data_IF_556332088729
#
_entry.id   IF_556332088729
#
_cell.length_a   1.000
_cell.length_b   1.000
_cell.length_c   1.000
_cell.angle_alpha   90.00
_cell.angle_beta   90.00
_cell.angle_gamma   90.00
#
_symmetry.space_group_name_H-M   'P 1'
#
loop_
_entity.id
_entity.type
_entity.pdbx_description
1 polymer ?
#
# COMPACT_ATOMS: atom_id res chain seq x y z
N UNK A 1 -6.55 -1.19 3.18
CA UNK A 1 -7.75 -1.22 3.91
C UNK A 1 -8.13 -1.49 5.36
N UNK A 2 -8.09 -2.61 5.14
CA UNK A 2 -8.82 -3.28 6.11
C UNK A 2 -7.85 -3.19 7.50
N UNK A 3 -6.33 -3.00 7.37
CA UNK A 3 -4.95 -2.89 8.13
C UNK A 3 -5.15 -1.33 8.46
N UNK A 4 -5.86 -0.74 7.83
CA UNK A 4 -6.09 1.29 8.62
C UNK A 4 -7.33 1.47 9.25
N UNK A 5 -8.25 0.38 9.37
CA UNK A 5 -9.33 0.64 10.55
C UNK A 5 -8.75 -0.65 11.08
N UNK A 6 -7.60 -1.91 11.03
CA UNK A 6 -7.67 -2.48 12.62
C UNK A 6 -6.26 -1.43 13.15
N UNK A 7 -5.51 -0.56 12.58
CA UNK A 7 -4.86 -0.15 13.39
C UNK A 7 -5.57 1.41 13.78
N UNK A 8 -6.61 2.26 13.19
CA UNK A 8 -7.26 3.16 14.01
C UNK A 8 -8.24 2.69 14.82
N UNK A 9 -8.95 1.53 14.52
CA UNK A 9 -9.99 1.53 15.77
C UNK A 9 -9.39 -0.13 16.79
N UNK A 10 -8.49 -0.78 16.47
CA UNK A 10 -8.55 -1.81 17.11
C UNK A 10 -6.60 -2.04 17.17
N UNK A 11 -6.27 -1.13 17.83
CA UNK A 11 -4.77 -0.87 18.58
C UNK A 11 -4.22 -2.35 17.57
N UNK A 12 -4.06 -1.76 16.28
CA UNK A 12 -2.64 -2.35 15.85
C UNK A 12 -2.73 -3.79 15.47
N UNK A 13 -4.05 -4.54 15.94
CA UNK A 13 -4.56 -5.86 15.79
C UNK A 13 -5.09 -6.22 14.72
N UNK A 14 -3.53 -6.82 13.87
CA UNK A 14 -3.88 -7.30 12.38
C UNK A 14 -4.45 -9.00 12.16
N UNK A 15 -5.56 -8.70 12.64
CA UNK A 15 -6.18 -10.26 12.36
C UNK A 15 -5.87 -10.70 10.96
N UNK A 16 -5.42 -11.79 10.72
CA UNK A 16 -5.29 -12.79 9.05
C UNK A 16 -6.10 -11.51 7.65
N UNK A 17 -4.91 -9.98 7.93
CA UNK A 17 -5.20 -9.15 7.22
C UNK A 17 -4.03 -9.37 6.51
N UNK A 18 -3.08 -9.86 6.30
CA UNK A 18 -2.18 -10.80 5.33
C UNK A 18 -1.79 -11.40 4.66
N UNK A 19 -1.98 -11.87 3.64
CA UNK A 19 -1.28 -12.65 2.89
C UNK A 19 -0.38 -13.01 2.09
N UNK A 20 0.23 -14.22 1.92
CA UNK A 20 0.68 -14.56 0.95
C UNK A 20 0.72 -14.36 -0.88
N UNK A 21 1.52 -13.50 -0.75
CA UNK A 21 1.73 -13.36 -2.27
C UNK A 21 2.45 -13.80 -3.27
N UNK A 22 2.26 -14.63 -4.22
CA UNK A 22 3.37 -14.94 -5.27
C UNK A 22 4.28 -14.17 -5.69
N UNK A 23 5.28 -14.48 -6.49
CA UNK A 23 5.67 -13.93 -7.45
C UNK A 23 4.86 -13.49 -8.64
N UNK A 24 4.65 -11.97 -8.72
CA UNK A 24 3.75 -11.87 -9.88
C UNK A 24 4.06 -11.69 -11.06
N UNK A 25 5.50 -11.47 -11.13
CA UNK A 25 6.15 -11.29 -12.43
C UNK A 25 6.09 -12.99 -13.22
N UNK A 26 6.94 -13.98 -12.51
CA UNK A 26 6.56 -15.76 -12.67
C UNK A 26 5.03 -15.67 -13.28
N UNK A 27 4.43 -15.41 -12.57
CA UNK A 27 3.00 -15.49 -12.49
C UNK A 27 2.08 -14.91 -13.64
N UNK A 28 2.73 -13.75 -14.05
CA UNK A 28 2.70 -13.33 -15.75
C UNK A 28 3.04 -13.79 -16.42
N UNK A 29 4.33 -13.54 -16.37
CA UNK A 29 5.11 -14.76 -17.59
C UNK A 29 4.59 -16.10 -17.97
N UNK A 30 3.91 -16.84 -17.13
CA UNK A 30 3.41 -18.08 -17.56
C UNK A 30 2.06 -17.71 -18.15
N UNK A 31 1.71 -16.76 -18.27
CA UNK A 31 0.29 -16.54 -18.41
C UNK A 31 0.27 -15.96 -20.10
N UNK A 32 1.70 -15.59 -20.54
CA UNK A 32 2.10 -15.10 -21.90
C UNK A 32 2.30 -13.61 -21.86
N UNK A 33 1.88 -13.12 -20.83
CA UNK A 33 2.06 -11.53 -20.19
C UNK A 33 3.02 -10.91 -20.04
N UNK A 34 3.92 -10.05 -20.51
CA UNK A 34 5.18 -9.31 -20.28
C UNK A 34 5.12 -8.53 -18.72
N UNK A 35 5.79 -8.94 -18.11
CA UNK A 35 6.13 -8.22 -16.29
C UNK A 35 7.54 -7.54 -16.23
N UNK A 36 7.22 -6.80 -15.45
CA UNK A 36 8.70 -5.92 -14.50
C UNK A 36 7.90 -5.70 -13.31
N UNK A 37 8.95 -5.91 -12.27
CA UNK A 37 8.97 -5.66 -11.00
C UNK A 37 9.44 -3.91 -10.55
N UNK A 38 9.23 -2.70 -10.07
CA UNK A 38 9.49 -1.68 -9.83
C UNK A 38 9.99 -1.54 -8.35
N UNK A 39 11.35 -1.61 -7.84
CA UNK A 39 11.22 -1.81 -6.54
C UNK A 39 11.79 -0.28 -5.83
N UNK A 40 12.31 0.50 -6.71
CA UNK A 40 13.03 1.42 -6.55
C UNK A 40 12.39 3.06 -6.82
N UNK A 41 12.16 3.76 -6.01
CA UNK A 41 11.59 5.31 -6.22
C UNK A 41 11.92 5.84 -7.76
N UNK A 42 13.37 5.66 -7.98
CA UNK A 42 14.48 6.50 -9.06
C UNK A 42 13.86 5.65 -10.45
N UNK A 43 13.39 4.59 -10.25
CA UNK A 43 13.06 3.58 -11.02
C UNK A 43 11.14 3.73 -11.31
N UNK A 44 10.49 4.34 -11.29
CA UNK A 44 9.14 4.65 -10.90
C UNK A 44 8.60 5.19 -12.50
N UNK A 45 9.28 6.33 -13.08
CA UNK A 45 9.11 6.66 -14.23
C UNK A 45 9.01 5.95 -15.45
N UNK A 46 10.42 5.08 -15.77
CA UNK A 46 11.16 4.22 -16.23
C UNK A 46 9.98 3.32 -16.86
N UNK A 47 9.50 2.71 -15.45
CA UNK A 47 8.70 1.30 -15.19
C UNK A 47 7.70 1.77 -15.98
N UNK A 48 6.73 2.97 -15.04
CA UNK A 48 5.56 3.68 -16.01
C UNK A 48 5.31 3.08 -17.54
N UNK A 49 6.72 4.38 -17.72
CA UNK A 49 6.82 4.56 -19.38
C UNK A 49 6.78 3.00 -20.35
N UNK A 50 7.60 2.45 -19.47
CA UNK A 50 7.51 1.06 -20.01
C UNK A 50 6.10 -0.09 -20.16
N UNK A 51 5.73 0.47 -19.14
CA UNK A 51 4.33 -0.41 -19.10
C UNK A 51 3.30 0.45 -19.80
N UNK A 52 3.24 1.79 -19.93
CA UNK A 52 2.43 2.48 -21.49
C UNK A 52 2.79 1.93 -22.68
N UNK A 53 4.00 2.50 -23.07
CA UNK A 53 4.32 1.73 -23.88
C UNK A 53 4.81 0.78 -24.92
N UNK A 54 4.16 -0.54 -24.12
CA UNK A 54 4.42 -1.88 -24.29
C UNK A 54 3.49 -2.26 -25.17
N UNK A 55 3.82 -2.73 -26.15
CA UNK A 55 2.55 -3.53 -27.33
C UNK A 55 1.86 -4.43 -26.57
N UNK A 56 0.79 -4.66 -26.20
CA UNK A 56 0.02 -6.20 -25.91
C UNK A 56 -0.38 -5.71 -24.27
N UNK A 57 -0.75 -6.94 -23.62
CA UNK A 57 -0.87 -6.84 -22.36
C UNK A 57 0.17 -6.90 -21.36
N UNK A 58 0.81 -6.26 -20.49
CA UNK A 58 1.40 -6.06 -19.65
C UNK A 58 1.33 -5.30 -18.38
N UNK A 59 2.36 -5.85 -17.37
CA UNK A 59 2.07 -6.38 -15.22
C UNK A 59 3.19 -5.43 -14.79
N UNK A 60 2.61 -4.18 -14.14
CA UNK A 60 3.47 -3.67 -13.20
C UNK A 60 4.00 -4.03 -12.04
N UNK A 61 4.54 -4.85 -10.97
CA UNK A 61 4.14 -4.69 -9.98
C UNK A 61 5.46 -4.04 -9.18
N UNK A 62 4.87 -2.77 -8.14
CA UNK A 62 5.62 -1.87 -7.84
C UNK A 62 5.27 -2.18 -6.33
N UNK A 63 6.50 -2.21 -5.96
CA UNK A 63 6.65 -2.06 -4.18
C UNK A 63 6.34 -0.70 -3.87
N UNK A 64 5.62 -0.82 -3.20
CA UNK A 64 5.24 0.41 -1.78
C UNK A 64 4.98 0.03 -0.77
N UNK A 65 5.06 1.61 0.17
CA UNK A 65 5.10 1.63 1.07
C UNK A 65 4.30 0.89 2.24
N UNK A 66 4.24 0.07 2.97
CA UNK A 66 3.12 -0.66 3.99
C UNK A 66 2.43 0.15 4.98
N UNK A 67 1.46 0.28 5.49
CA UNK A 67 0.67 0.60 6.67
C UNK A 67 0.62 2.20 6.69
N UNK A 68 0.57 2.49 5.53
CA UNK A 68 -0.20 4.01 4.90
C UNK A 68 -1.98 4.48 5.02
N UNK A 69 -2.09 5.14 5.80
CA UNK A 69 -3.43 5.30 5.85
C UNK A 69 -3.97 6.77 4.63
N UNK A 70 -4.94 6.35 4.32
CA UNK A 70 -5.76 7.19 2.51
C UNK A 70 -6.12 8.50 3.87
N UNK A 71 -5.65 9.23 3.43
CA UNK A 71 -6.35 10.53 4.09
C UNK A 71 -6.73 11.75 2.61
N UNK A 72 -7.10 12.63 2.84
CA UNK A 72 -8.59 12.58 4.04
C UNK A 72 -9.61 11.92 4.08
N UNK A 73 -9.84 11.63 5.43
CA UNK A 73 -10.85 10.26 5.91
C UNK A 73 -11.54 11.25 7.05
N UNK A 74 -13.22 11.07 6.83
CA UNK A 74 -13.85 11.10 7.47
C UNK A 74 -14.54 9.60 8.22
N UNK A 75 -14.31 9.80 9.37
CA UNK A 75 -14.48 8.58 10.38
C UNK A 75 -16.14 8.09 10.35
N UNK A 76 -16.64 7.09 10.81
CA UNK A 76 -17.74 6.67 10.64
C UNK A 76 -18.40 7.29 11.97
N UNK A 77 -19.58 8.29 11.78
CA UNK A 77 -20.52 8.72 12.49
C UNK A 77 -20.28 10.40 12.94
N UNK A 78 -18.98 10.77 11.45
CA UNK A 78 -18.43 11.69 11.56
C UNK A 78 -19.65 12.79 10.50
N UNK A 79 -19.40 14.34 10.64
CA UNK A 79 -20.12 14.71 9.46
C UNK A 79 -18.86 15.25 8.45
N UNK A 80 -19.15 15.85 7.06
CA UNK A 80 -18.19 15.70 5.94
C UNK A 80 -16.78 16.61 6.32
N UNK A 81 -17.68 17.79 7.58
CA UNK A 81 -16.53 19.29 7.73
C UNK A 81 -15.53 18.13 8.77
N UNK A 82 -15.66 17.23 9.55
CA UNK A 82 -14.88 16.61 10.52
C UNK A 82 -13.88 15.41 9.64
N UNK A 83 -13.31 16.06 8.89
CA UNK A 83 -12.16 15.02 8.42
C UNK A 83 -10.89 14.97 8.67
N UNK A 84 -10.46 14.05 8.89
CA UNK A 84 -8.83 13.32 9.28
C UNK A 84 -8.05 14.22 8.24
N UNK A 85 -7.09 14.86 8.47
CA UNK A 85 -5.79 15.42 7.57
C UNK A 85 -4.39 14.61 7.75
N UNK A 86 -4.26 14.27 6.72
CA UNK A 86 -2.57 14.29 6.81
C UNK A 86 -1.30 15.16 8.15
N UNK A 87 -0.63 14.85 8.71
CA UNK A 87 0.38 15.22 9.85
C UNK A 87 0.83 14.89 9.92
N UNK A 88 2.23 15.02 9.41
CA UNK A 88 3.57 14.17 9.57
C UNK A 88 4.19 13.99 11.18
N UNK A 89 4.01 14.95 12.18
CA UNK A 89 4.50 14.20 13.47
C UNK A 89 3.51 12.89 14.28
N UNK A 90 1.79 13.20 13.43
CA UNK A 90 0.93 12.20 13.70
C UNK A 90 1.28 10.95 13.51
N UNK A 91 1.67 11.41 12.08
CA UNK A 91 2.22 9.50 11.22
C UNK A 91 3.33 9.42 11.88
N UNK A 92 4.33 9.76 12.33
CA UNK A 92 5.95 9.20 12.90
C UNK A 92 5.01 8.27 14.34
N UNK A 93 4.08 9.45 15.28
CA UNK A 93 3.93 8.88 16.06
C UNK A 93 2.91 7.81 16.16
N UNK A 94 2.48 7.52 15.32
CA UNK A 94 1.18 6.60 15.11
C UNK A 94 2.25 5.33 14.07
N UNK A 95 3.33 5.70 13.74
CA UNK A 95 4.21 4.18 13.22
C UNK A 95 5.04 3.55 14.09
N UNK A 96 5.61 4.33 15.52
CA UNK A 96 5.83 4.50 16.72
C UNK A 96 5.37 3.83 17.23
N UNK A 97 3.89 4.08 17.47
CA UNK A 97 3.33 2.93 18.15
C UNK A 97 3.05 1.84 17.75
N UNK A 98 2.78 1.61 16.95
CA UNK A 98 2.16 0.70 15.76
C UNK A 98 3.41 -0.44 15.95
N UNK A 99 5.05 -0.22 15.51
CA UNK A 99 6.04 -0.50 15.61
C UNK A 99 6.39 -1.17 17.51
N UNK A 100 5.79 -0.52 18.13
CA UNK A 100 5.79 -1.27 19.65
C UNK A 100 4.82 -2.26 20.16
N UNK A 101 3.76 -2.33 19.19
CA UNK A 101 2.13 -3.32 19.32
C UNK A 101 2.83 -4.29 18.42
N UNK A 102 3.18 -4.19 17.57
CA UNK A 102 3.14 -5.50 16.64
C UNK A 102 4.46 -6.23 16.63
N UNK A 103 5.64 -5.06 16.97
CA UNK A 103 6.89 -5.93 16.82
C UNK A 103 7.94 -5.84 16.03
N UNK A 104 6.69 -5.10 14.92
CA UNK A 104 7.69 -5.34 13.19
C UNK A 104 7.23 -3.58 12.67
#
# INVERSE_FOLDING_TARGET
MVTQWQSLFYEDRFAHTHQLNPDFVKVSEAMGVQARLCSKPSDVESSLKWLIESEGPALLEVTTDKKVPVLPMVPTGKGLHEFLVYDEAKEKERRAIMKQRSGH
#
